data_IF_518661591344
#
_entry.id   IF_518661591344
#
_cell.length_a   1.000
_cell.length_b   1.000
_cell.length_c   1.000
_cell.angle_alpha   90.00
_cell.angle_beta   90.00
_cell.angle_gamma   90.00
#
_symmetry.space_group_name_H-M   'P 1'
#
loop_
_entity.id
_entity.type
_entity.pdbx_description
1 polymer ?
#
# COMPACT_ATOMS: atom_id res chain seq x y z
N UNK A 1 37.46 33.31 59.22
CA UNK A 1 36.09 34.06 58.20
C UNK A 1 36.90 34.70 57.10
N UNK A 2 36.86 33.75 55.99
CA UNK A 2 37.28 33.64 54.75
C UNK A 2 36.64 32.92 53.84
N UNK A 3 35.99 33.73 52.62
CA UNK A 3 34.72 33.00 51.79
C UNK A 3 35.05 32.06 50.62
N UNK A 4 34.39 31.16 50.72
CA UNK A 4 34.27 30.32 49.60
C UNK A 4 33.96 31.11 48.23
N UNK A 5 34.96 30.90 46.68
CA UNK A 5 34.18 31.80 45.54
C UNK A 5 34.62 29.75 44.81
N UNK A 6 32.86 28.97 44.59
CA UNK A 6 33.22 28.27 44.09
C UNK A 6 32.78 28.98 42.63
N UNK A 7 33.83 28.58 41.95
CA UNK A 7 32.91 29.33 40.02
C UNK A 7 32.79 27.93 39.13
N UNK A 8 31.54 28.59 39.18
CA UNK A 8 30.61 27.57 38.80
C UNK A 8 30.50 27.87 36.79
N UNK A 9 31.26 26.84 36.50
CA UNK A 9 31.53 26.77 34.61
C UNK A 9 30.49 26.50 34.28
N UNK A 10 29.07 27.23 34.32
CA UNK A 10 28.06 26.80 33.11
C UNK A 10 28.49 26.41 31.72
N UNK A 11 28.52 25.00 31.53
CA UNK A 11 28.55 24.25 30.49
C UNK A 11 27.06 24.61 30.04
N UNK A 12 26.94 25.89 29.01
CA UNK A 12 26.11 25.80 28.22
C UNK A 12 26.01 24.91 26.82
N UNK A 13 25.65 23.87 26.79
CA UNK A 13 25.36 22.57 26.09
C UNK A 13 24.46 23.46 24.74
N UNK A 14 24.69 24.23 24.16
CA UNK A 14 24.05 24.61 22.80
C UNK A 14 23.15 23.54 22.11
N UNK A 15 22.18 23.32 22.66
CA UNK A 15 21.07 22.58 21.57
C UNK A 15 20.70 23.13 20.78
N UNK A 16 21.20 22.72 19.27
CA UNK A 16 20.88 23.05 18.21
C UNK A 16 19.62 22.60 18.13
N UNK A 17 18.55 23.01 18.10
CA UNK A 17 17.05 22.72 17.74
C UNK A 17 17.27 22.22 16.05
N UNK A 18 17.99 21.34 15.68
CA UNK A 18 17.48 20.90 15.06
C UNK A 18 16.02 20.39 14.04
N UNK A 19 14.59 21.20 14.90
CA UNK A 19 13.50 21.30 14.42
C UNK A 19 13.45 20.71 12.64
N UNK A 20 11.99 20.31 12.35
CA UNK A 20 12.41 19.05 11.12
C UNK A 20 11.99 20.59 10.21
N UNK A 21 12.59 21.25 9.67
CA UNK A 21 13.52 21.55 8.25
C UNK A 21 12.28 20.66 6.87
N UNK A 22 11.06 21.57 6.83
CA UNK A 22 9.97 21.80 5.70
C UNK A 22 11.03 21.98 4.60
N UNK A 23 11.20 20.67 3.39
CA UNK A 23 11.52 21.00 2.61
C UNK A 23 10.67 21.70 1.51
N UNK A 24 10.50 22.73 1.21
CA UNK A 24 9.65 23.65 0.30
C UNK A 24 10.07 23.19 -1.04
N UNK A 25 9.75 22.18 -1.36
CA UNK A 25 9.50 21.99 -2.67
C UNK A 25 8.44 22.52 -4.25
N UNK A 26 8.32 23.39 -3.20
CA UNK A 26 7.81 24.68 -4.14
C UNK A 26 8.11 25.96 -4.29
N UNK A 27 7.47 25.70 -6.02
CA UNK A 27 8.36 26.82 -6.97
C UNK A 27 8.21 28.17 -6.22
N UNK A 28 8.77 29.03 -5.01
CA UNK A 28 8.73 30.43 -4.39
C UNK A 28 8.01 31.48 -5.54
N UNK A 29 8.90 31.63 -6.86
CA UNK A 29 8.65 32.43 -7.94
C UNK A 29 7.42 31.92 -8.70
N UNK A 30 6.94 30.94 -8.55
CA UNK A 30 5.63 31.16 -9.81
C UNK A 30 4.20 30.49 -8.71
N UNK A 31 4.76 30.48 -7.43
CA UNK A 31 3.36 29.70 -6.54
C UNK A 31 3.34 28.12 -7.03
N UNK A 32 3.75 27.42 -7.60
CA UNK A 32 3.20 26.39 -8.01
C UNK A 32 3.42 25.33 -6.76
N UNK A 33 2.41 24.22 -6.48
CA UNK A 33 2.18 23.45 -5.53
C UNK A 33 2.28 23.98 -3.98
N UNK A 34 1.69 22.94 -3.29
CA UNK A 34 1.55 22.89 -2.04
C UNK A 34 2.19 21.61 -0.93
N UNK A 35 2.65 21.28 0.04
CA UNK A 35 2.72 20.61 1.13
C UNK A 35 1.45 19.72 0.86
N UNK A 36 1.26 18.69 0.98
CA UNK A 36 -0.50 18.00 0.91
C UNK A 36 -0.43 17.64 2.13
N UNK A 37 -1.88 18.34 2.68
CA UNK A 37 -2.66 18.08 4.45
C UNK A 37 -2.65 16.29 4.09
N UNK A 38 -2.97 15.83 5.14
CA UNK A 38 -2.86 14.86 6.24
C UNK A 38 -4.33 14.06 5.47
N UNK A 39 -5.05 14.90 4.72
CA UNK A 39 -6.42 14.64 4.36
C UNK A 39 -6.30 13.87 2.76
N UNK A 40 -5.56 14.74 2.18
CA UNK A 40 -5.25 14.84 0.77
C UNK A 40 -4.12 13.14 0.52
N UNK A 41 -3.25 12.98 1.81
CA UNK A 41 -2.04 12.18 1.45
C UNK A 41 -3.21 11.07 1.88
N UNK A 42 -4.15 10.66 3.21
CA UNK A 42 -4.75 9.53 3.44
C UNK A 42 -5.47 9.32 2.08
N UNK A 43 -6.10 10.42 1.53
CA UNK A 43 -6.93 9.74 0.39
C UNK A 43 -5.97 8.62 -0.87
N UNK A 44 -4.94 9.19 -0.82
CA UNK A 44 -3.92 8.12 -1.75
C UNK A 44 -3.20 7.39 -1.39
N UNK A 45 -2.76 6.94 -0.64
CA UNK A 45 -2.04 6.62 0.69
C UNK A 45 -2.70 4.92 1.10
N UNK A 46 -2.85 4.49 -0.01
CA UNK A 46 -4.07 3.52 0.21
C UNK A 46 -3.32 2.11 -0.15
N UNK A 47 -1.77 2.22 -0.40
CA UNK A 47 -1.48 0.96 -0.63
C UNK A 47 -1.30 -0.14 0.27
N UNK A 48 -1.02 -1.65 -0.14
CA UNK A 48 -1.07 -2.73 1.01
C UNK A 48 0.47 -3.17 0.58
N UNK A 49 1.33 -3.17 1.55
CA UNK A 49 2.80 -4.20 1.67
C UNK A 49 2.45 -5.17 1.61
N UNK A 50 3.30 -6.04 1.06
CA UNK A 50 3.83 -7.59 1.13
C UNK A 50 3.76 -8.13 2.64
N UNK A 51 4.05 -7.10 3.41
CA UNK A 51 4.61 -7.29 4.82
C UNK A 51 3.21 -7.13 5.59
N UNK A 52 2.25 -7.20 5.15
CA UNK A 52 1.08 -6.51 5.53
C UNK A 52 0.69 -4.93 5.85
N UNK A 53 1.69 -3.96 5.91
CA UNK A 53 1.49 -2.89 6.35
C UNK A 53 0.26 -2.18 5.27
N UNK A 54 -0.41 -1.10 5.68
CA UNK A 54 -1.92 -0.82 4.71
C UNK A 54 -2.50 -1.55 5.16
N UNK A 55 -3.14 -2.66 5.21
CA UNK A 55 -4.37 -3.69 5.42
C UNK A 55 -5.39 -2.79 7.02
N UNK A 56 -6.50 -2.93 6.24
CA UNK A 56 -7.98 -2.31 7.25
C UNK A 56 -7.91 -3.30 8.69
N UNK A 57 -8.14 -3.13 9.52
CA UNK A 57 -8.98 -4.28 10.27
C UNK A 57 -10.01 -5.38 9.58
N UNK A 58 -10.12 -6.39 9.51
CA UNK A 58 -11.16 -7.13 8.92
C UNK A 58 -11.02 -8.41 8.78
N UNK A 59 -11.92 -9.39 8.28
CA UNK A 59 -11.53 -10.76 8.34
C UNK A 59 -12.89 -11.49 7.17
N UNK A 60 -12.61 -12.48 6.53
CA UNK A 60 -13.43 -12.76 5.47
C UNK A 60 -13.22 -14.29 4.87
N UNK A 61 -14.40 -15.17 4.92
CA UNK A 61 -13.85 -16.31 4.68
C UNK A 61 -14.55 -16.65 3.05
N UNK A 62 -13.63 -18.13 2.33
CA UNK A 62 -14.45 -18.26 1.18
C UNK A 62 -15.67 -18.53 1.18
N UNK A 63 -16.13 -19.13 1.73
CA UNK A 63 -17.68 -19.46 1.90
C UNK A 63 -18.66 -17.91 1.40
N UNK A 64 -17.89 -16.73 2.20
CA UNK A 64 -18.64 -15.49 2.51
C UNK A 64 -18.19 -14.40 1.19
N UNK A 65 -16.82 -15.24 0.47
CA UNK A 65 -16.30 -14.29 -0.81
C UNK A 65 -17.28 -15.38 -2.17
N UNK A 66 -17.80 -16.31 -2.17
CA UNK A 66 -18.37 -17.14 -3.39
C UNK A 66 -19.64 -15.64 -3.59
N UNK A 67 -20.68 -16.08 -3.10
CA UNK A 67 -21.51 -14.88 -3.79
C UNK A 67 -21.29 -13.83 -4.35
N UNK A 68 -20.03 -12.88 -3.58
CA UNK A 68 -19.75 -11.86 -3.63
C UNK A 68 -18.98 -12.16 -5.79
N UNK A 69 -18.40 -12.99 -5.39
CA UNK A 69 -17.63 -12.72 -6.52
C UNK A 69 -18.51 -13.64 -7.29
N UNK A 70 -19.69 -14.60 -7.69
CA UNK A 70 -20.74 -15.01 -8.42
C UNK A 70 -21.57 -13.77 -9.45
N UNK A 71 -21.64 -12.48 -7.98
CA UNK A 71 -22.72 -11.42 -8.28
C UNK A 71 -21.87 -10.59 -8.94
N UNK A 72 -20.57 -10.60 -8.54
CA UNK A 72 -19.37 -9.34 -9.51
C UNK A 72 -18.06 -9.34 -10.49
N UNK A 73 -18.03 -10.79 -10.03
CA UNK A 73 -16.24 -11.04 -11.10
C UNK A 73 -16.96 -12.44 -12.21
N UNK A 74 -17.71 -13.04 -12.13
CA UNK A 74 -17.87 -14.51 -13.01
C UNK A 74 -18.20 -13.97 -14.49
N UNK A 75 -19.20 -12.92 -14.77
CA UNK A 75 -18.86 -12.28 -16.29
C UNK A 75 -17.31 -11.94 -17.47
N UNK A 76 -16.79 -11.81 -16.04
CA UNK A 76 -15.16 -11.45 -16.81
C UNK A 76 -14.34 -12.59 -16.85
N UNK A 77 -14.72 -13.51 -15.07
CA UNK A 77 -13.37 -14.42 -14.95
C UNK A 77 -13.51 -16.19 -15.06
N UNK A 78 -15.25 -15.94 -14.81
CA UNK A 78 -15.68 -17.50 -15.51
C UNK A 78 -16.59 -17.79 -13.89
N UNK A 79 -16.95 -18.73 -13.90
CA UNK A 79 -17.62 -19.54 -12.79
C UNK A 79 -16.55 -19.85 -11.77
N UNK A 80 -15.61 -20.61 -11.76
CA UNK A 80 -14.56 -21.11 -12.02
C UNK A 80 -12.75 -20.59 -11.46
N UNK A 81 -12.83 -19.06 -12.19
CA UNK A 81 -11.67 -18.24 -12.72
C UNK A 81 -10.61 -18.84 -13.80
N UNK A 82 -11.63 -19.93 -14.08
CA UNK A 82 -10.47 -20.82 -15.39
C UNK A 82 -11.20 -20.98 -16.35
N UNK A 83 -12.43 -19.90 -17.18
CA UNK A 83 -12.95 -19.81 -18.25
C UNK A 83 -12.53 -18.52 -19.20
N UNK A 84 -12.38 -17.92 -18.17
CA UNK A 84 -12.75 -16.16 -19.27
C UNK A 84 -13.75 -15.44 -19.12
N UNK A 85 -13.70 -14.61 -20.32
CA UNK A 85 -13.22 -14.08 -21.41
C UNK A 85 -12.17 -13.24 -21.54
N UNK A 86 -11.96 -12.65 -19.83
CA UNK A 86 -10.79 -11.42 -19.06
C UNK A 86 -9.56 -13.09 -18.62
N UNK A 87 -8.85 -12.27 -17.96
CA UNK A 87 -7.75 -13.23 -17.51
C UNK A 87 -8.40 -14.10 -16.77
N UNK A 88 -7.88 -15.00 -17.21
CA UNK A 88 -7.74 -16.19 -15.87
C UNK A 88 -7.23 -16.47 -14.60
N UNK A 89 -8.08 -16.51 -13.58
CA UNK A 89 -7.61 -16.01 -11.80
C UNK A 89 -6.96 -17.43 -11.65
N UNK A 90 -7.16 -18.81 -12.18
CA UNK A 90 -7.27 -20.03 -11.38
C UNK A 90 -6.39 -21.07 -12.40
N UNK A 91 -5.17 -21.32 -11.93
CA UNK A 91 -4.36 -22.88 -12.58
C UNK A 91 -3.08 -22.58 -13.35
N UNK A 92 -2.35 -23.02 -14.05
CA UNK A 92 -1.40 -23.04 -14.37
C UNK A 92 0.02 -23.32 -13.45
N UNK A 93 -0.57 -24.29 -12.54
CA UNK A 93 0.63 -24.90 -11.63
C UNK A 93 1.84 -25.39 -12.59
N UNK A 94 3.06 -25.44 -12.38
CA UNK A 94 3.81 -26.06 -12.97
C UNK A 94 4.24 -25.69 -14.49
N UNK A 95 3.52 -24.83 -15.54
CA UNK A 95 3.67 -24.48 -16.49
C UNK A 95 4.33 -23.35 -16.55
N UNK A 96 5.33 -22.60 -15.68
CA UNK A 96 6.17 -21.53 -15.31
C UNK A 96 7.44 -21.87 -16.35
N UNK A 97 7.59 -23.20 -16.84
CA UNK A 97 8.38 -23.59 -17.39
C UNK A 97 8.82 -23.79 -18.56
N UNK A 98 7.42 -23.82 -18.95
CA UNK A 98 6.74 -24.63 -20.18
C UNK A 98 6.69 -23.34 -21.46
N UNK A 99 7.19 -23.76 -22.62
CA UNK A 99 7.04 -22.10 -24.10
C UNK A 99 5.67 -21.84 -23.98
N UNK A 100 4.72 -21.79 -23.39
CA UNK A 100 3.76 -20.70 -22.75
C UNK A 100 2.85 -21.08 -21.46
N UNK A 101 3.78 -20.54 -20.10
CA UNK A 101 3.45 -20.83 -19.02
C UNK A 101 1.72 -19.86 -18.85
N UNK A 102 1.17 -20.40 -18.26
CA UNK A 102 -0.06 -19.88 -17.76
C UNK A 102 0.13 -19.20 -16.25
N UNK A 103 0.10 -17.82 -16.28
CA UNK A 103 0.39 -17.05 -15.32
C UNK A 103 -0.75 -16.85 -14.49
N UNK A 104 -1.21 -17.05 -13.48
CA UNK A 104 -2.30 -16.90 -12.79
C UNK A 104 -2.03 -16.72 -11.02
N UNK A 105 -2.82 -16.47 -10.27
CA UNK A 105 -2.53 -15.64 -9.48
C UNK A 105 -1.78 -17.09 -8.15
N UNK A 106 -2.21 -18.16 -8.29
CA UNK A 106 -2.01 -19.40 -7.44
C UNK A 106 -0.94 -20.22 -7.97
N UNK A 107 -0.60 -19.49 -9.57
CA UNK A 107 0.92 -19.96 -10.22
C UNK A 107 2.10 -19.20 -10.16
N UNK A 108 1.86 -17.97 -10.45
CA UNK A 108 2.64 -16.64 -10.18
C UNK A 108 3.40 -15.66 -9.45
N UNK A 109 1.50 -15.20 -8.86
CA UNK A 109 2.14 -13.89 -7.26
C UNK A 109 2.42 -14.30 -6.65
N UNK A 110 3.30 -13.70 -6.32
CA UNK A 110 4.12 -13.72 -4.56
C UNK A 110 3.53 -13.36 -3.66
N UNK A 111 2.55 -12.83 -3.11
CA UNK A 111 1.77 -12.13 -2.34
C UNK A 111 0.52 -12.18 -2.35
N UNK A 112 -0.35 -12.38 -1.20
CA UNK A 112 -1.95 -12.38 -0.75
C UNK A 112 -2.26 -11.31 -1.13
N UNK A 113 -0.99 -10.20 -0.57
CA UNK A 113 -1.83 -8.71 -0.02
C UNK A 113 -1.53 -7.91 -1.39
N UNK A 114 -1.09 -8.86 -2.48
CA UNK A 114 -1.26 -8.10 -3.58
C UNK A 114 -2.22 -8.10 -4.02
N UNK A 115 -3.20 -9.09 -4.48
CA UNK A 115 -4.57 -9.63 -4.19
C UNK A 115 -5.72 -8.58 -3.85
N UNK A 116 -5.31 -8.39 -2.54
CA UNK A 116 -6.11 -7.56 -1.99
C UNK A 116 -6.11 -6.29 -2.27
N UNK A 117 -5.11 -5.97 -2.56
CA UNK A 117 -4.73 -4.63 -2.89
C UNK A 117 -5.68 -4.10 -3.98
N UNK A 118 -5.07 -4.68 -5.06
CA UNK A 118 -5.39 -4.93 -6.47
C UNK A 118 -7.32 -4.86 -6.44
N UNK A 119 -7.83 -5.66 -5.96
CA UNK A 119 -8.91 -6.35 -6.29
C UNK A 119 -9.86 -4.92 -5.39
N UNK A 120 -9.39 -4.50 -3.86
CA UNK A 120 -10.11 -3.29 -3.56
C UNK A 120 -9.98 -2.42 -4.47
N UNK A 121 -8.65 -1.83 -4.63
CA UNK A 121 -8.71 -0.62 -5.83
C UNK A 121 -8.70 -0.62 -7.16
N UNK A 122 -9.12 -1.42 -7.84
CA UNK A 122 -9.25 -1.95 -9.59
C UNK A 122 -10.03 -2.69 -9.12
N UNK A 123 -10.89 -2.95 -8.70
CA UNK A 123 -12.29 -4.67 -9.33
C UNK A 123 -13.79 -4.01 -8.25
N UNK A 124 -14.32 -4.21 -8.90
CA UNK A 124 -14.72 -4.57 -10.32
C UNK A 124 -13.89 -3.23 -11.48
N UNK A 125 -14.03 -3.64 -12.88
CA UNK A 125 -13.09 -3.22 -13.62
C UNK A 125 -14.00 -1.80 -13.96
N UNK A 126 -15.30 -2.13 -14.51
CA UNK A 126 -16.21 -0.99 -14.28
C UNK A 126 -16.51 0.47 -13.45
N UNK A 127 -16.24 -0.21 -12.03
CA UNK A 127 -16.27 0.28 -10.21
C UNK A 127 -15.02 0.30 -9.94
N UNK A 128 -14.07 0.89 -9.86
CA UNK A 128 -12.78 0.31 -9.43
C UNK A 128 -12.72 1.73 -8.01
#
# INVERSE_FOLDING_TARGET
MLTRTRIVLALTCGAALLGPRSVVAQSPTFGLGHAPRADELKAIDIEVLPDGRGLPPGSGTAEAGKPIYTARCTVCHGATGKEGPQDVLVGGQGTLNTSKPLKTIGSYWPYATTLWDYVNRAMPFDHP
#
